data_IF_087073350484
#
_entry.id   IF_087073350484
#
_cell.length_a   1.000
_cell.length_b   1.000
_cell.length_c   1.000
_cell.angle_alpha   90.00
_cell.angle_beta   90.00
_cell.angle_gamma   90.00
#
_symmetry.space_group_name_H-M   'P 1'
#
loop_
_entity.id
_entity.type
_entity.pdbx_description
1 polymer ?
#
# COMPACT_ATOMS: atom_id res chain seq x y z
N UNK A 1 9.01 -4.52 -12.21
CA UNK A 1 10.66 -4.11 -12.47
C UNK A 1 11.22 -5.67 -12.83
N UNK A 2 11.45 -6.20 -14.48
CA UNK A 2 11.88 -6.97 -14.27
C UNK A 2 13.30 -7.55 -13.62
N UNK A 3 13.59 -8.96 -14.06
CA UNK A 3 15.12 -9.25 -13.55
C UNK A 3 16.13 -8.52 -14.16
N UNK A 4 16.02 -7.87 -15.38
CA UNK A 4 16.95 -7.56 -16.22
C UNK A 4 17.50 -6.11 -15.78
N UNK A 5 15.97 -5.79 -15.45
CA UNK A 5 15.99 -4.31 -15.24
C UNK A 5 16.74 -4.12 -13.89
N UNK A 6 16.17 -4.80 -12.81
CA UNK A 6 16.76 -5.18 -11.57
C UNK A 6 18.55 -5.15 -11.72
N UNK A 7 19.04 -6.24 -12.36
CA UNK A 7 20.54 -6.71 -12.58
C UNK A 7 21.07 -5.22 -13.12
N UNK A 8 20.62 -4.38 -14.28
CA UNK A 8 21.05 -3.20 -13.80
C UNK A 8 21.42 -2.23 -13.42
N UNK A 9 20.16 -2.00 -12.40
CA UNK A 9 19.77 -0.81 -11.06
C UNK A 9 21.08 -1.12 -9.92
N UNK A 10 20.83 -2.95 -10.18
CA UNK A 10 22.23 -3.06 -9.35
C UNK A 10 23.42 -3.18 -9.35
N UNK A 11 23.83 -2.71 -11.07
CA UNK A 11 25.14 -2.18 -11.13
C UNK A 11 25.59 -1.42 -11.18
N UNK A 12 24.64 -0.22 -11.28
CA UNK A 12 24.54 0.92 -11.16
C UNK A 12 24.81 1.22 -9.35
N UNK A 13 24.46 0.41 -8.94
CA UNK A 13 24.31 1.21 -6.97
C UNK A 13 25.96 0.78 -6.84
N UNK A 14 26.46 -0.57 -7.37
CA UNK A 14 27.87 -1.02 -7.36
C UNK A 14 28.96 0.26 -7.62
N UNK A 15 28.68 0.46 -8.45
CA UNK A 15 29.24 2.16 -9.12
C UNK A 15 29.12 2.92 -7.87
N UNK A 16 27.85 3.30 -7.78
CA UNK A 16 28.06 4.72 -6.30
C UNK A 16 28.46 3.91 -4.95
N UNK A 17 28.90 2.68 -4.84
CA UNK A 17 29.63 2.67 -4.06
C UNK A 17 30.78 2.18 -3.82
N UNK A 18 31.56 1.92 -4.82
CA UNK A 18 32.62 2.35 -5.38
C UNK A 18 33.24 3.57 -5.85
N UNK A 19 32.94 4.68 -5.86
CA UNK A 19 32.96 5.76 -6.32
C UNK A 19 33.12 6.38 -4.75
N UNK A 20 32.66 6.33 -4.28
CA UNK A 20 32.78 6.84 -2.72
C UNK A 20 31.71 7.69 -2.39
N UNK A 21 30.41 8.02 -3.52
CA UNK A 21 29.57 8.85 -3.48
C UNK A 21 28.61 8.66 -2.31
N UNK A 22 28.48 6.79 -2.10
CA UNK A 22 27.54 6.48 -0.72
C UNK A 22 27.82 5.46 0.07
N UNK A 23 27.93 5.12 1.10
CA UNK A 23 28.44 3.53 1.37
C UNK A 23 26.97 2.68 1.91
N UNK A 24 26.05 3.21 1.88
CA UNK A 24 24.77 2.40 1.63
C UNK A 24 23.56 2.66 0.58
N UNK A 25 23.21 1.83 0.12
CA UNK A 25 21.99 1.99 -1.08
C UNK A 25 20.90 0.85 -0.68
N UNK A 26 19.55 1.42 -0.09
CA UNK A 26 18.63 0.57 0.15
C UNK A 26 18.23 0.43 -1.54
N UNK A 27 18.09 -0.99 -2.06
CA UNK A 27 17.13 -0.95 -3.63
C UNK A 27 16.02 -1.52 -3.23
N UNK A 28 15.07 -0.92 -3.67
CA UNK A 28 13.22 -1.44 -3.41
C UNK A 28 13.08 -1.60 -4.66
N UNK A 29 11.75 -2.63 -4.75
CA UNK A 29 11.11 -2.85 -5.73
C UNK A 29 9.69 -2.97 -5.31
N UNK A 30 9.32 -2.08 -6.30
CA UNK A 30 7.59 -1.86 -6.25
C UNK A 30 6.73 -2.65 -6.87
N UNK A 31 6.21 -3.43 -6.27
CA UNK A 31 5.00 -4.48 -6.66
C UNK A 31 3.65 -3.85 -6.90
N UNK A 32 2.47 -4.26 -7.95
CA UNK A 32 1.68 -3.91 -7.82
C UNK A 32 -0.02 -5.22 -8.24
N UNK A 33 -0.85 -5.02 -7.64
CA UNK A 33 -1.80 -6.13 -7.62
C UNK A 33 -3.16 -5.34 -7.75
N UNK A 34 -4.37 -5.84 -8.33
CA UNK A 34 -5.51 -5.97 -7.97
C UNK A 34 -5.73 -6.69 -6.81
N UNK A 35 -6.89 -5.86 -5.87
CA UNK A 35 -7.46 -6.34 -4.76
C UNK A 35 -8.44 -5.89 -4.70
N UNK A 36 -9.30 -6.73 -3.83
CA UNK A 36 -10.91 -6.79 -3.35
C UNK A 36 -11.54 -7.77 -2.06
N UNK A 37 -12.03 -6.85 -1.25
CA UNK A 37 -12.20 -6.91 0.28
C UNK A 37 -11.56 -6.04 0.89
N UNK A 38 -11.93 -5.95 2.25
CA UNK A 38 -11.28 -5.73 3.47
C UNK A 38 -10.44 -5.77 3.78
N UNK A 39 -9.82 -4.46 3.55
CA UNK A 39 -8.36 -4.01 3.91
C UNK A 39 -7.79 -4.37 5.24
N UNK A 40 -9.18 -4.03 6.29
CA UNK A 40 -8.56 -4.74 7.74
C UNK A 40 -8.36 -6.42 7.88
N UNK A 41 -9.42 -6.92 7.11
CA UNK A 41 -9.18 -8.30 7.17
C UNK A 41 -7.44 -8.44 6.16
N UNK A 42 -7.30 -8.16 5.48
CA UNK A 42 -6.10 -8.20 4.53
C UNK A 42 -4.84 -7.90 5.65
N UNK A 43 -5.02 -6.96 6.58
CA UNK A 43 -4.11 -6.52 7.67
C UNK A 43 -3.69 -7.73 8.55
N UNK A 44 -4.90 -8.39 8.93
CA UNK A 44 -4.46 -9.17 9.59
C UNK A 44 -4.02 -10.42 9.53
N UNK A 45 -4.62 -11.32 8.15
CA UNK A 45 -3.91 -12.25 7.69
C UNK A 45 -2.31 -11.61 7.46
N UNK A 46 -1.85 -10.73 6.97
CA UNK A 46 -0.70 -10.55 6.67
C UNK A 46 0.25 -10.49 8.22
N UNK A 47 -0.56 -10.21 9.36
CA UNK A 47 0.03 -9.70 10.31
C UNK A 47 0.54 -11.31 10.96
N UNK A 48 -0.59 -12.20 10.79
CA UNK A 48 -0.28 -13.44 11.26
C UNK A 48 0.87 -14.41 10.42
N UNK A 49 0.15 -14.20 9.47
CA UNK A 49 1.16 -14.86 8.53
C UNK A 49 2.81 -14.57 8.44
N UNK A 50 3.35 -13.27 8.35
CA UNK A 50 4.48 -12.86 8.78
C UNK A 50 5.12 -12.73 10.08
N UNK A 51 4.32 -13.18 11.21
CA UNK A 51 4.53 -12.88 12.46
C UNK A 51 5.27 -11.89 12.81
N UNK A 52 5.01 -10.62 12.54
CA UNK A 52 5.21 -9.34 11.97
C UNK A 52 5.77 -8.30 13.77
N UNK A 53 6.43 -8.49 14.60
CA UNK A 53 6.63 -7.92 15.78
C UNK A 53 6.83 -6.39 15.61
N UNK A 54 6.70 -5.75 14.31
CA UNK A 54 6.10 -4.37 14.36
C UNK A 54 5.20 -4.51 12.92
N UNK A 55 3.73 -3.92 13.26
CA UNK A 55 3.04 -3.69 12.14
C UNK A 55 2.14 -2.72 12.25
N UNK A 56 1.95 -1.85 11.05
CA UNK A 56 1.04 -0.41 11.47
C UNK A 56 -0.43 -0.95 10.57
N UNK A 57 -0.98 -0.46 10.62
CA UNK A 57 -2.32 -0.19 9.35
C UNK A 57 -3.14 1.55 10.08
N UNK A 58 -3.17 1.93 8.77
CA UNK A 58 -3.93 3.35 8.66
C UNK A 58 -4.98 3.63 7.63
N UNK A 59 -6.32 3.46 8.10
CA UNK A 59 -7.55 4.11 7.31
C UNK A 59 -7.52 5.72 6.60
N UNK A 60 -7.30 5.44 5.18
CA UNK A 60 -7.50 7.14 4.33
C UNK A 60 -9.09 7.14 3.75
N UNK A 61 -9.29 8.17 3.61
CA UNK A 61 -10.66 8.55 2.66
C UNK A 61 -10.15 8.01 1.77
N UNK A 62 -9.24 7.87 0.69
CA UNK A 62 -9.02 7.23 -0.31
C UNK A 62 -8.16 5.88 -0.45
N UNK A 63 -8.43 5.06 0.52
CA UNK A 63 -7.64 3.82 1.00
C UNK A 63 -7.38 3.43 2.19
N UNK A 64 -6.20 2.67 2.59
CA UNK A 64 -5.89 1.75 2.77
C UNK A 64 -4.30 2.21 3.14
N UNK A 65 -2.92 1.95 4.29
CA UNK A 65 -1.62 1.99 4.36
C UNK A 65 -1.48 0.50 5.27
N UNK A 66 -0.87 -0.30 5.08
CA UNK A 66 -0.58 -1.29 5.97
C UNK A 66 0.92 -1.21 5.35
N UNK A 67 1.54 -1.35 7.05
CA UNK A 67 3.08 -1.48 7.11
C UNK A 67 3.19 -2.98 7.94
N UNK A 68 4.15 -3.77 7.39
CA UNK A 68 5.11 -4.85 8.60
C UNK A 68 6.50 -4.76 8.14
N UNK A 69 7.07 -5.22 9.43
CA UNK A 69 8.65 -5.75 9.08
C UNK A 69 8.48 -6.99 9.64
N UNK A 70 9.27 -7.92 8.54
CA UNK A 70 9.99 -9.26 9.27
C UNK A 70 11.62 -9.26 9.37
N UNK A 71 12.49 -9.87 10.00
CA UNK A 71 13.72 -9.99 9.78
C UNK A 71 14.39 -9.20 8.70
N UNK A 72 14.75 -8.03 8.98
CA UNK A 72 15.23 -6.96 8.18
C UNK A 72 14.61 -6.79 6.68
N UNK A 73 13.37 -6.92 6.48
CA UNK A 73 12.62 -6.82 4.84
C UNK A 73 11.37 -5.58 6.16
N UNK A 74 11.37 -4.45 5.18
CA UNK A 74 10.01 -3.51 5.01
C UNK A 74 8.99 -3.63 4.12
N UNK A 75 8.23 -3.91 4.23
CA UNK A 75 6.95 -3.99 3.48
C UNK A 75 5.84 -2.43 3.83
N UNK A 76 5.45 -2.30 2.49
CA UNK A 76 4.34 -0.43 2.62
C UNK A 76 3.50 -1.40 2.05
N UNK A 77 2.68 -2.01 1.85
CA UNK A 77 0.94 -2.22 1.02
C UNK A 77 0.01 -0.92 0.88
N UNK A 78 -0.10 -0.44 -0.17
CA UNK A 78 -1.06 0.76 -0.37
C UNK A 78 -2.21 0.59 -0.86
N UNK A 79 -3.17 0.21 -0.56
CA UNK A 79 -4.72 -0.03 -0.86
C UNK A 79 -5.46 0.84 -1.51
N UNK A 80 -6.08 1.07 -2.69
CA UNK A 80 -6.37 2.64 -3.00
C UNK A 80 -7.87 1.88 -3.10
N UNK A 81 -8.71 2.24 -2.57
CA UNK A 81 -10.46 2.51 -2.60
C UNK A 81 -11.00 2.75 -3.55
N UNK A 82 -11.62 2.46 -5.04
CA UNK A 82 -12.52 3.43 -5.14
C UNK A 82 -13.55 4.08 -4.99
N UNK A 83 -13.89 5.39 -5.54
CA UNK A 83 -14.47 6.21 -5.06
C UNK A 83 -16.05 5.55 -4.57
N UNK A 84 -16.27 5.14 -3.39
CA UNK A 84 -17.63 5.35 -3.25
C UNK A 84 -18.74 6.10 -3.93
N UNK A 85 -19.40 5.44 -5.04
CA UNK A 85 -20.72 6.17 -5.42
C UNK A 85 -21.05 6.59 -4.05
N UNK A 86 -21.38 7.84 -3.68
CA UNK A 86 -22.71 8.30 -2.71
C UNK A 86 -24.02 7.76 -3.52
N UNK A 87 -24.82 6.90 -3.12
CA UNK A 87 -26.19 7.18 -3.25
C UNK A 87 -26.90 8.49 -2.78
N UNK A 88 -27.40 9.13 -3.46
CA UNK A 88 -28.09 10.70 -3.12
C UNK A 88 -29.17 9.72 -2.40
N UNK A 89 -29.29 10.40 -0.86
CA UNK A 89 -30.62 10.04 -0.30
C UNK A 89 -31.69 10.19 -0.84
N UNK A 90 -32.63 8.79 -0.56
CA UNK A 90 -33.87 9.33 -1.34
C UNK A 90 -34.68 10.54 -0.68
N UNK A 91 -34.66 10.85 -1.72
CA UNK A 91 -35.63 12.52 -1.88
C UNK A 91 -37.47 12.34 -1.39
N UNK A 92 -37.35 12.30 -0.27
CA UNK A 92 -38.87 12.06 -0.17
C UNK A 92 -39.59 13.26 -0.60
N UNK A 93 -41.09 13.06 -1.07
CA UNK A 93 -41.43 14.51 -1.88
C UNK A 93 -42.03 14.59 -0.54
N UNK A 94 -41.91 16.39 -0.71
CA UNK A 94 -42.68 17.10 0.74
C UNK A 94 -43.94 16.79 0.41
N UNK A 95 -44.56 16.32 1.08
CA UNK A 95 -45.91 15.96 0.92
C UNK A 95 -46.69 17.66 1.49
N UNK A 96 -47.09 18.09 0.23
CA UNK A 96 -47.88 19.30 0.49
C UNK A 96 -49.11 19.53 1.38
N UNK A 97 -48.72 20.54 2.34
CA UNK A 97 -49.58 20.58 3.32
C UNK A 97 -50.18 21.92 3.06
N UNK A 98 -51.57 21.82 2.25
CA UNK A 98 -52.72 22.82 3.23
C UNK A 98 -52.71 24.26 2.04
N UNK A 99 -52.94 25.52 1.22
CA UNK A 99 -54.71 25.60 1.64
C UNK A 99 -55.40 25.24 0.17
#
# INVERSE_FOLDING_TARGET
MTREQYGEKFRQVQEYLHSGDCYQVNLAQRFHATYSGDEWQAFLQLNQANRAPFSAFLRLEQGAILAFRQSGLFFVIIVKSRPRRLKAPPTTPARSSGR
#
